data_IF_108475699347
#
_entry.id   IF_108475699347
#
_cell.length_a   1.000
_cell.length_b   1.000
_cell.length_c   1.000
_cell.angle_alpha   90.00
_cell.angle_beta   90.00
_cell.angle_gamma   90.00
#
_symmetry.space_group_name_H-M   'P 1'
#
loop_
_entity.id
_entity.type
_entity.pdbx_description
1 polymer ?
#
# COMPACT_ATOMS: atom_id res chain seq x y z
N UNK A 1 2.59 -7.22 18.11
CA UNK A 1 1.45 -8.02 18.49
C UNK A 1 0.40 -7.87 17.07
N UNK A 2 1.13 -6.52 16.38
CA UNK A 2 -0.56 -6.22 15.21
C UNK A 2 -0.22 -7.51 13.95
N UNK A 3 1.16 -7.16 13.41
CA UNK A 3 1.35 -7.95 12.36
C UNK A 3 0.80 -8.98 11.97
N UNK A 4 1.22 -10.23 13.18
CA UNK A 4 0.77 -11.42 13.23
C UNK A 4 -0.11 -11.23 13.48
N UNK A 5 -1.22 -10.83 14.12
CA UNK A 5 -2.50 -10.92 13.93
C UNK A 5 -3.01 -10.56 12.65
N UNK A 6 -2.64 -9.57 12.16
CA UNK A 6 -2.95 -9.37 10.48
C UNK A 6 -2.74 -10.52 9.78
N UNK A 7 -1.36 -11.32 9.70
CA UNK A 7 -1.10 -12.32 8.89
C UNK A 7 -2.12 -13.76 8.95
N UNK A 8 -2.23 -13.90 10.72
CA UNK A 8 -3.14 -14.72 10.57
C UNK A 8 -4.67 -14.55 10.25
N UNK A 9 -5.18 -13.31 10.38
CA UNK A 9 -6.50 -12.98 9.83
C UNK A 9 -6.66 -13.20 8.30
N UNK A 10 -5.95 -12.69 7.53
CA UNK A 10 -6.10 -12.64 6.42
C UNK A 10 -5.63 -14.10 5.66
N UNK A 11 -4.83 -15.08 6.44
CA UNK A 11 -4.60 -16.35 6.15
C UNK A 11 -5.89 -17.03 5.83
N UNK A 12 -6.55 -17.13 7.04
CA UNK A 12 -7.65 -17.96 7.07
C UNK A 12 -9.03 -17.78 6.25
N UNK A 13 -8.30 -16.48 5.55
CA UNK A 13 -9.76 -16.09 4.67
C UNK A 13 -8.72 -16.09 3.04
N UNK A 14 -7.81 -16.18 3.18
CA UNK A 14 -6.78 -15.96 1.73
C UNK A 14 -7.40 -16.60 0.68
N UNK A 15 -8.49 -17.85 0.51
CA UNK A 15 -8.79 -18.27 -0.89
C UNK A 15 -10.09 -16.86 -1.61
N UNK A 16 -10.48 -16.96 -0.22
CA UNK A 16 -12.01 -15.83 -0.50
C UNK A 16 -11.50 -14.47 -0.87
N UNK A 17 -10.80 -14.03 -0.07
CA UNK A 17 -9.98 -12.78 -0.46
C UNK A 17 -9.33 -12.56 -1.85
N UNK A 18 -8.82 -13.91 -2.15
CA UNK A 18 -7.96 -13.68 -3.71
C UNK A 18 -9.41 -13.80 -4.93
N UNK A 19 -10.23 -14.89 -4.43
CA UNK A 19 -11.59 -15.02 -5.04
C UNK A 19 -12.10 -13.34 -5.45
N UNK A 20 -12.53 -12.71 -4.58
CA UNK A 20 -12.98 -11.39 -4.13
C UNK A 20 -11.83 -9.49 -5.02
N UNK A 21 -10.65 -9.63 -4.67
CA UNK A 21 -9.77 -8.70 -4.79
C UNK A 21 -8.63 -9.11 -5.41
N UNK A 22 -8.28 -10.50 -5.73
CA UNK A 22 -7.36 -10.92 -6.67
C UNK A 22 -6.74 -10.56 -8.12
N UNK A 23 -7.92 -9.64 -8.77
CA UNK A 23 -7.65 -9.64 -9.86
C UNK A 23 -7.52 -7.58 -10.50
N UNK A 24 -6.73 -7.44 -11.61
CA UNK A 24 -6.44 -5.82 -11.95
C UNK A 24 -8.62 -5.43 -12.20
N UNK A 25 -8.93 -6.02 -12.85
CA UNK A 25 -10.51 -5.79 -13.51
C UNK A 25 -11.31 -5.72 -12.12
N UNK A 26 -10.84 -5.74 -10.58
CA UNK A 26 -11.56 -5.47 -9.77
C UNK A 26 -10.99 -4.44 -8.82
N UNK A 27 -10.19 -3.48 -9.56
CA UNK A 27 -9.69 -2.56 -8.96
C UNK A 27 -9.93 -1.39 -10.10
N UNK A 28 -10.65 -0.09 -9.19
CA UNK A 28 -11.52 0.94 -10.32
C UNK A 28 -9.92 1.39 -10.99
N UNK A 29 -11.06 1.43 -12.01
CA UNK A 29 -9.61 2.58 -13.29
C UNK A 29 -9.17 3.10 -12.68
N UNK A 30 -9.62 4.48 -12.38
CA UNK A 30 -9.09 5.76 -11.92
C UNK A 30 -7.43 5.44 -10.68
N UNK A 31 -7.84 4.44 -10.06
CA UNK A 31 -6.80 3.86 -9.12
C UNK A 31 -5.71 3.06 -9.52
N UNK A 32 -6.24 2.51 -10.55
CA UNK A 32 -5.07 1.90 -11.74
C UNK A 32 -4.45 3.21 -12.24
N UNK A 33 -5.13 3.90 -13.06
CA UNK A 33 -4.78 5.22 -13.20
C UNK A 33 -4.12 6.00 -12.22
N UNK A 34 -4.51 6.24 -11.11
CA UNK A 34 -3.31 7.23 -10.35
C UNK A 34 -2.10 6.29 -9.60
N UNK A 35 -2.12 5.08 -9.55
CA UNK A 35 -1.14 3.79 -8.99
C UNK A 35 -0.05 4.16 -10.75
N UNK A 36 -0.79 4.04 -11.68
CA UNK A 36 0.16 3.77 -12.87
C UNK A 36 1.09 5.87 -13.09
N UNK A 37 0.28 6.65 -12.92
CA UNK A 37 0.69 8.16 -13.02
C UNK A 37 1.51 8.29 -12.24
N UNK A 38 1.75 7.57 -11.16
CA UNK A 38 2.61 7.96 -9.85
C UNK A 38 3.53 7.29 -9.45
N UNK A 39 3.60 6.16 -10.31
CA UNK A 39 4.81 5.24 -10.25
C UNK A 39 5.26 4.52 -11.05
N UNK A 40 4.79 4.92 -12.60
CA UNK A 40 5.43 4.29 -14.18
C UNK A 40 6.39 5.44 -14.18
N UNK A 41 7.75 5.11 -15.11
CA UNK A 41 8.97 6.50 -15.42
C UNK A 41 9.60 6.93 -14.20
N UNK A 42 9.76 5.89 -12.64
CA UNK A 42 10.48 6.04 -12.05
C UNK A 42 12.36 5.61 -12.12
N UNK A 43 13.05 6.28 -11.52
CA UNK A 43 14.46 5.91 -11.64
C UNK A 43 15.03 4.59 -11.34
N UNK A 44 14.52 3.92 -10.73
CA UNK A 44 14.43 2.86 -9.90
C UNK A 44 13.62 2.08 -9.32
N UNK A 45 13.82 0.76 -8.42
CA UNK A 45 13.05 -0.46 -7.77
C UNK A 45 11.59 0.52 -7.12
N UNK A 46 10.45 0.00 -7.41
CA UNK A 46 9.24 -0.05 -6.72
C UNK A 46 8.84 -0.81 -5.89
N UNK A 47 8.50 -1.21 -4.62
CA UNK A 47 8.24 -1.87 -3.63
C UNK A 47 6.64 -1.63 -3.68
N UNK A 48 5.83 -2.53 -3.57
CA UNK A 48 4.20 -2.58 -3.16
C UNK A 48 4.36 -3.19 -1.66
N UNK A 49 3.92 -2.82 -1.07
CA UNK A 49 3.79 -2.89 0.59
C UNK A 49 2.74 -3.62 0.76
N UNK A 50 2.26 -4.53 1.42
CA UNK A 50 1.10 -5.79 1.19
C UNK A 50 0.36 -5.89 -0.08
N UNK A 51 1.08 -6.98 -0.81
CA UNK A 51 0.87 -6.30 -2.57
C UNK A 51 -0.29 -7.17 -2.41
N UNK A 52 -0.88 -8.33 -1.19
CA UNK A 52 -1.84 -8.90 -1.16
C UNK A 52 -1.74 -10.49 -2.35
N UNK A 53 -2.97 -10.88 -3.42
CA UNK A 53 -2.53 -11.71 -4.53
C UNK A 53 -1.25 -10.93 -5.48
N UNK A 54 -0.84 -9.62 -5.60
CA UNK A 54 -0.07 -9.73 -6.45
C UNK A 54 -0.50 -8.29 -7.87
N UNK A 55 -1.90 -8.30 -8.07
CA UNK A 55 -2.67 -7.54 -9.03
C UNK A 55 -1.73 -6.27 -9.30
N UNK A 56 -1.68 -5.68 -8.25
CA UNK A 56 -0.96 -4.29 -8.44
C UNK A 56 0.49 -4.45 -8.44
N UNK A 57 1.34 -5.07 -8.36
CA UNK A 57 2.24 -5.57 -8.51
C UNK A 57 2.93 -5.53 -10.11
N UNK A 58 1.55 -6.74 -10.53
CA UNK A 58 1.46 -7.58 -11.88
C UNK A 58 1.24 -5.71 -12.57
N UNK A 59 0.11 -5.33 -12.53
CA UNK A 59 -0.11 -4.06 -13.44
C UNK A 59 1.10 -2.66 -13.63
N UNK A 60 2.07 -2.56 -11.83
CA UNK A 60 3.27 -2.03 -11.95
C UNK A 60 4.07 -2.39 -13.04
N UNK A 61 4.36 -3.48 -13.13
CA UNK A 61 5.14 -4.30 -13.79
C UNK A 61 4.53 -4.15 -15.72
N UNK A 62 3.12 -4.34 -15.62
CA UNK A 62 2.92 -4.57 -17.08
C UNK A 62 2.77 -2.60 -17.67
N UNK A 63 3.68 -1.85 -16.94
CA UNK A 63 3.45 -0.33 -17.08
C UNK A 63 4.96 -0.09 -17.59
N UNK A 64 6.30 -1.71 -17.46
CA UNK A 64 7.28 -1.28 -17.21
C UNK A 64 8.11 -0.92 -15.96
N UNK A 65 7.78 -1.21 -14.62
CA UNK A 65 8.37 -1.01 -13.45
C UNK A 65 8.80 -1.98 -13.02
N UNK A 66 9.87 -1.94 -12.27
CA UNK A 66 10.93 -2.90 -11.51
C UNK A 66 10.35 -3.00 -10.13
N UNK A 67 9.29 -3.86 -10.41
CA UNK A 67 8.21 -3.85 -9.16
C UNK A 67 8.25 -4.85 -8.42
N UNK A 68 8.48 -4.95 -7.08
CA UNK A 68 8.61 -6.04 -5.98
C UNK A 68 7.29 -6.08 -5.48
N UNK A 69 6.66 -7.27 -4.70
CA UNK A 69 5.70 -7.11 -4.36
C UNK A 69 5.96 -7.49 -2.55
N UNK A 70 5.70 -7.26 -1.58
CA UNK A 70 6.25 -7.64 -0.58
C UNK A 70 4.57 -7.46 0.76
N UNK A 71 4.40 -8.88 1.05
CA UNK A 71 3.26 -9.28 2.17
C UNK A 71 3.53 -10.08 3.09
N UNK A 72 3.03 -10.22 3.90
CA UNK A 72 3.29 -11.04 5.24
C UNK A 72 2.50 -12.12 5.53
N UNK A 73 1.61 -12.86 4.44
CA UNK A 73 0.64 -13.37 4.17
C UNK A 73 0.84 -14.93 3.31
N UNK A 74 1.66 -16.04 3.99
CA UNK A 74 2.30 -16.86 2.83
C UNK A 74 1.46 -16.76 1.61
N UNK A 75 0.08 -16.88 2.05
CA UNK A 75 -0.89 -17.53 1.10
C UNK A 75 -0.80 -17.15 -0.17
N UNK A 76 -0.88 -15.44 0.02
CA UNK A 76 -1.03 -14.69 -1.09
C UNK A 76 0.18 -14.42 -1.66
N UNK A 77 1.35 -14.64 -1.36
CA UNK A 77 2.53 -14.72 -1.60
C UNK A 77 3.05 -15.78 -2.70
N UNK A 78 2.43 -16.92 -2.23
CA UNK A 78 2.59 -18.15 -3.02
C UNK A 78 1.31 -18.11 -4.09
N UNK A 79 0.16 -17.13 -3.82
CA UNK A 79 -0.61 -17.46 -5.14
C UNK A 79 0.06 -16.31 -6.23
N UNK A 80 0.24 -14.98 -5.61
CA UNK A 80 1.00 -14.27 -6.61
C UNK A 80 1.63 -14.83 -7.75
N UNK A 81 2.91 -15.76 -6.74
CA UNK A 81 3.84 -16.17 -7.74
C UNK A 81 3.69 -17.50 -8.86
N UNK A 82 2.38 -18.14 -8.27
CA UNK A 82 1.89 -18.71 -9.33
C UNK A 82 1.06 -18.34 -10.60
N UNK A 83 0.37 -17.20 -10.30
CA UNK A 83 -0.74 -16.26 -10.67
C UNK A 83 0.32 -15.48 -11.93
N UNK A 84 1.63 -15.04 -11.09
CA UNK A 84 2.56 -13.93 -12.12
C UNK A 84 3.58 -14.29 -11.68
N UNK A 85 4.33 -15.16 -12.86
CA UNK A 85 5.28 -16.24 -12.10
C UNK A 85 6.84 -15.08 -13.19
N UNK A 86 6.36 -14.25 -13.95
CA UNK A 86 7.44 -13.14 -14.21
C UNK A 86 7.74 -12.16 -13.25
N UNK A 87 7.07 -12.25 -11.83
CA UNK A 87 7.12 -11.38 -11.08
C UNK A 87 7.61 -11.41 -10.12
N UNK A 88 8.25 -10.15 -9.34
CA UNK A 88 9.06 -10.55 -7.96
C UNK A 88 8.32 -10.08 -6.43
N UNK A 89 8.38 -11.75 -5.53
CA UNK A 89 7.38 -11.20 -4.46
C UNK A 89 8.39 -12.01 -3.59
N UNK A 90 7.76 -10.87 -2.21
CA UNK A 90 8.92 -11.81 -0.77
C UNK A 90 7.45 -11.90 -0.33
N UNK A 91 7.96 -12.86 0.55
CA UNK A 91 7.20 -12.36 2.20
C UNK A 91 8.17 -11.70 3.28
N UNK A 92 7.14 -10.63 4.07
CA UNK A 92 7.71 -10.04 4.74
C UNK A 92 6.77 -8.51 5.15
N UNK A 93 7.40 -8.04 6.05
CA UNK A 93 6.32 -7.06 6.53
C UNK A 93 7.08 -5.51 6.20
N UNK A 94 5.73 -4.51 6.14
CA UNK A 94 6.23 -3.21 5.92
C UNK A 94 6.57 -2.06 7.04
N UNK A 95 7.03 -2.88 7.88
CA UNK A 95 7.26 -1.92 9.01
C UNK A 95 8.17 -2.74 9.25
N UNK A 96 9.12 -3.44 9.14
CA UNK A 96 10.69 -4.25 9.03
C UNK A 96 11.03 -4.38 7.29
N UNK A 97 11.37 -3.02 6.85
CA UNK A 97 11.89 -3.21 5.37
C UNK A 97 13.53 -3.33 5.89
N UNK A 98 13.75 -4.44 5.45
CA UNK A 98 15.25 -5.00 5.01
C UNK A 98 15.56 -4.21 3.25
N UNK A 99 15.65 -3.11 3.57
CA UNK A 99 16.29 -2.52 2.34
C UNK A 99 17.28 -1.30 2.75
N UNK A 100 18.40 -0.85 1.95
CA UNK A 100 19.45 -0.03 2.33
C UNK A 100 18.87 1.83 2.09
N UNK A 101 19.29 2.22 2.70
CA UNK A 101 18.69 3.96 2.98
C UNK A 101 18.93 4.50 0.97
N UNK A 102 18.13 4.84 0.69
CA UNK A 102 18.16 5.79 -0.60
C UNK A 102 18.28 4.80 -1.36
N UNK A 103 17.79 3.54 -1.67
CA UNK A 103 17.67 2.65 -3.03
C UNK A 103 16.36 2.29 -3.35
N UNK A 104 15.05 2.81 -3.14
CA UNK A 104 13.93 2.92 -3.70
C UNK A 104 13.39 3.80 -4.36
N UNK A 105 13.04 4.54 -5.61
CA UNK A 105 12.67 5.03 -6.40
C UNK A 105 10.84 5.41 -5.79
N UNK A 106 10.53 4.34 -5.21
CA UNK A 106 8.90 4.45 -5.35
C UNK A 106 7.95 3.16 -4.68
N UNK A 107 7.51 3.68 -3.29
CA UNK A 107 6.76 2.57 -2.39
C UNK A 107 4.91 3.14 -2.90
N UNK A 108 4.15 1.84 -3.15
CA UNK A 108 3.19 1.47 -2.85
C UNK A 108 2.21 1.05 -1.70
N UNK A 109 1.89 1.86 -0.98
CA UNK A 109 0.99 0.99 0.10
C UNK A 109 -0.43 1.26 -0.15
N UNK A 110 -0.84 0.03 -0.90
CA UNK A 110 -2.34 0.12 -1.05
C UNK A 110 -3.26 -0.54 -0.18
N UNK A 111 -3.64 0.09 0.66
CA UNK A 111 -4.65 -0.21 2.05
C UNK A 111 -4.14 -1.44 2.60
N UNK A 112 -2.84 -1.52 3.05
CA UNK A 112 -1.75 -2.28 3.64
C UNK A 112 -1.43 -1.52 5.03
N UNK A 113 -1.70 -0.13 5.04
CA UNK A 113 -1.68 0.38 6.58
C UNK A 113 -2.65 0.42 7.35
N UNK A 114 -4.12 0.59 6.69
CA UNK A 114 -5.28 0.59 7.16
C UNK A 114 -5.39 -0.36 8.80
N UNK A 115 -4.96 -1.45 8.90
CA UNK A 115 -4.70 -2.21 10.12
C UNK A 115 -3.59 -1.75 11.43
N UNK A 116 -2.55 -0.83 10.79
CA UNK A 116 -1.54 -0.41 11.60
C UNK A 116 -1.95 0.56 12.68
N UNK A 117 -1.90 0.45 13.98
CA UNK A 117 -2.66 1.22 15.15
C UNK A 117 -1.53 2.75 14.75
N UNK A 118 -3.00 3.47 14.86
CA UNK A 118 -2.41 4.67 14.90
C UNK A 118 -0.89 5.60 15.52
N UNK A 119 -0.48 5.02 16.47
CA UNK A 119 0.72 5.00 17.28
C UNK A 119 2.04 4.63 16.68
N UNK A 120 1.68 4.00 15.55
CA UNK A 120 3.11 3.13 15.05
C UNK A 120 2.80 3.70 13.61
N UNK A 121 2.43 4.63 13.44
CA UNK A 121 2.01 4.93 11.90
C UNK A 121 3.30 6.07 11.04
N UNK A 122 3.22 6.62 12.18
CA UNK A 122 4.51 7.71 11.64
C UNK A 122 6.20 7.48 12.19
N UNK A 123 6.29 6.03 12.56
CA UNK A 123 7.34 4.97 12.66
C UNK A 123 7.47 4.21 11.15
N UNK A 124 6.58 4.01 10.28
CA UNK A 124 6.52 3.61 9.61
C UNK A 124 6.46 4.07 8.14
N UNK A 125 6.06 5.54 8.34
CA UNK A 125 6.33 6.70 7.22
C UNK A 125 7.67 6.83 7.31
N UNK A 126 8.41 7.15 8.63
CA UNK A 126 10.15 7.17 8.70
C UNK A 126 10.36 6.34 8.10
N UNK A 127 10.76 4.85 7.98
CA UNK A 127 11.38 3.75 7.73
C UNK A 127 11.00 3.99 5.86
N UNK A 128 10.01 4.17 5.36
CA UNK A 128 9.64 4.09 3.99
C UNK A 128 10.16 6.07 3.17
N UNK A 129 10.55 6.74 4.47
CA UNK A 129 11.13 8.21 4.13
C UNK A 129 12.70 8.09 3.75
N UNK A 130 13.34 6.95 4.51
CA UNK A 130 14.34 5.94 4.92
C UNK A 130 14.76 5.50 3.35
N UNK A 131 14.42 4.63 2.88
CA UNK A 131 14.49 3.74 1.93
C UNK A 131 13.98 4.43 0.75
N UNK A 132 13.52 6.07 0.38
CA UNK A 132 13.25 6.44 -0.27
C UNK A 132 14.00 6.78 -1.34
N UNK A 133 14.51 6.95 -2.34
CA UNK A 133 15.80 8.21 -2.70
C UNK A 133 15.13 9.64 -2.80
N UNK A 134 15.90 10.69 -2.85
CA UNK A 134 15.59 12.04 -3.04
C UNK A 134 14.02 12.10 -4.23
N UNK A 135 13.20 12.73 -4.07
CA UNK A 135 12.45 12.74 -4.95
C UNK A 135 11.56 11.28 -5.46
N UNK A 136 11.65 10.32 -4.61
CA UNK A 136 10.95 8.99 -4.61
C UNK A 136 9.80 9.18 -4.06
N UNK A 137 9.09 8.34 -4.77
CA UNK A 137 7.13 8.52 -4.95
C UNK A 137 6.97 7.56 -3.67
N UNK A 138 5.90 8.04 -2.74
CA UNK A 138 4.82 7.28 -2.15
C UNK A 138 3.68 7.46 -2.46
N UNK A 139 2.79 6.23 -2.38
CA UNK A 139 1.25 6.14 -3.08
C UNK A 139 0.49 5.25 -1.79
N UNK A 140 -0.08 5.95 -1.51
CA UNK A 140 -0.99 5.55 -0.38
C UNK A 140 -2.54 5.27 -0.08
N UNK A 141 -3.15 4.09 -0.25
CA UNK A 141 -4.34 4.10 0.20
C UNK A 141 -5.17 3.79 1.00
N UNK A 142 -6.21 4.31 1.52
CA UNK A 142 -6.72 4.59 2.48
C UNK A 142 -8.55 4.38 2.91
N UNK A 143 -8.71 4.03 4.01
CA UNK A 143 -10.43 4.34 4.36
C UNK A 143 -10.12 5.91 4.98
N UNK A 144 -11.55 6.87 4.47
CA UNK A 144 -11.58 8.13 5.02
C UNK A 144 -12.82 8.27 6.26
N UNK A 145 -12.46 9.19 7.09
CA UNK A 145 -13.12 9.18 8.08
C UNK A 145 -13.36 10.72 8.89
N UNK A 146 -14.17 11.42 9.31
CA UNK A 146 -13.66 12.28 9.62
C UNK A 146 -12.82 12.55 11.28
N UNK A 147 -12.66 11.69 11.88
CA UNK A 147 -11.58 11.10 13.10
C UNK A 147 -11.02 10.05 12.76
N UNK A 148 -9.86 9.79 13.35
CA UNK A 148 -8.91 8.62 13.73
C UNK A 148 -9.80 7.67 14.70
N UNK A 149 -10.45 6.76 13.63
CA UNK A 149 -11.39 5.62 14.69
C UNK A 149 -10.86 4.61 14.30
N UNK A 150 -11.09 3.08 15.01
CA UNK A 150 -10.79 2.12 14.67
C UNK A 150 -12.44 1.36 14.56
N UNK A 151 -12.35 0.67 13.33
CA UNK A 151 -14.02 -0.23 12.82
C UNK A 151 -13.29 -1.48 12.67
N UNK A 152 -14.66 -2.06 12.88
CA UNK A 152 -14.84 -3.28 12.54
C UNK A 152 -14.88 -3.91 10.82
N UNK A 153 -13.82 -4.54 11.02
CA UNK A 153 -13.49 -4.47 9.22
C UNK A 153 -13.62 -5.79 9.26
N UNK A 154 -14.17 -6.88 7.70
CA UNK A 154 -14.53 -8.16 7.66
C UNK A 154 -13.25 -8.95 8.22
N UNK A 155 -12.12 -8.67 7.95
CA UNK A 155 -11.27 -9.38 8.56
C UNK A 155 -10.32 -9.17 9.74
N UNK A 156 -10.12 -8.20 9.90
CA UNK A 156 -9.60 -7.63 11.49
C UNK A 156 -9.58 -6.09 11.39
N UNK A 157 -9.76 -5.66 12.48
CA UNK A 157 -9.76 -4.56 12.94
C UNK A 157 -9.05 -3.18 12.26
N UNK A 158 -9.15 -2.49 11.77
CA UNK A 158 -9.07 -1.55 10.57
C UNK A 158 -9.44 -0.10 10.70
N UNK A 159 -8.67 1.03 10.46
CA UNK A 159 -8.61 2.27 11.12
C UNK A 159 -9.10 2.96 9.95
N UNK A 160 -9.67 4.58 10.28
CA UNK A 160 -10.29 5.41 9.29
C UNK A 160 -9.53 6.37 9.36
N UNK A 161 -8.94 7.23 8.54
CA UNK A 161 -8.29 8.76 8.63
C UNK A 161 -8.78 9.61 7.97
N UNK A 162 -8.77 11.22 9.01
CA UNK A 162 -9.11 12.09 8.39
C UNK A 162 -7.69 12.35 7.08
N UNK A 163 -8.41 12.96 5.91
CA UNK A 163 -7.01 13.03 5.10
C UNK A 163 -6.29 14.18 4.92
N UNK A 164 -6.35 14.69 5.57
CA UNK A 164 -5.53 16.40 6.15
C UNK A 164 -4.82 15.94 7.17
N UNK A 165 -5.16 14.74 8.64
CA UNK A 165 -4.11 14.34 9.50
C UNK A 165 -3.05 13.45 8.69
N UNK A 166 -3.59 12.16 7.45
CA UNK A 166 -2.31 11.71 7.07
C UNK A 166 -1.49 12.64 5.83
N UNK A 167 -1.57 13.69 5.39
CA UNK A 167 -1.46 14.73 5.15
C UNK A 167 -0.16 15.60 5.36
N UNK A 168 -0.75 15.93 6.96
CA UNK A 168 0.38 16.76 8.29
C UNK A 168 1.32 15.28 8.59
N UNK A 169 0.79 13.88 8.99
CA UNK A 169 1.99 12.99 9.00
C UNK A 169 2.82 13.43 8.10
N UNK A 170 2.52 12.65 7.19
CA UNK A 170 3.34 12.57 5.41
C UNK A 170 4.59 13.93 5.52
N UNK A 171 3.89 15.27 5.72
CA UNK A 171 4.69 16.23 6.26
C UNK A 171 5.89 16.50 6.82
N UNK A 172 5.53 15.63 8.13
CA UNK A 172 6.50 15.61 9.54
C UNK A 172 7.24 14.66 9.41
N UNK A 173 6.84 13.25 8.81
CA UNK A 173 7.77 12.23 8.14
C UNK A 173 8.91 12.98 6.74
N UNK A 174 8.95 13.74 6.00
CA UNK A 174 9.70 14.33 5.10
C UNK A 174 9.07 13.77 3.62
N UNK A 175 7.77 14.23 3.43
CA UNK A 175 6.71 13.86 2.07
C UNK A 175 6.41 15.63 1.99
N UNK A 176 6.19 15.52 0.65
CA UNK A 176 5.43 16.42 0.17
C UNK A 176 4.24 16.14 -0.54
N UNK A 177 2.75 16.09 -0.29
CA UNK A 177 1.62 16.11 -1.07
C UNK A 177 1.70 16.49 -2.44
N UNK A 178 1.51 15.75 -3.58
CA UNK A 178 1.83 15.97 -5.11
C UNK A 178 0.08 16.40 -5.19
N UNK A 179 -0.82 15.11 -4.95
CA UNK A 179 -2.07 14.68 -5.31
C UNK A 179 -3.14 14.09 -4.71
N UNK A 180 -3.81 14.03 -4.66
CA UNK A 180 -4.97 13.40 -3.92
C UNK A 180 -6.39 12.71 -4.42
N UNK A 181 -6.76 12.24 -4.61
CA UNK A 181 -8.16 11.18 -5.31
C UNK A 181 -9.14 10.88 -4.17
N UNK A 182 -9.93 11.70 -3.76
CA UNK A 182 -11.15 11.47 -2.49
C UNK A 182 -12.69 10.88 -3.53
N UNK A 183 -12.58 9.69 -2.73
CA UNK A 183 -14.49 8.93 -2.84
C UNK A 183 -15.29 9.06 -1.57
N UNK A 184 -15.63 10.66 -1.33
CA UNK A 184 -16.63 10.35 0.07
C UNK A 184 -17.58 9.87 -0.42
N UNK A 185 -18.13 9.45 -1.24
CA UNK A 185 -19.46 8.62 -1.53
C UNK A 185 -19.11 7.42 -1.91
N UNK A 186 -18.29 6.39 -1.57
CA UNK A 186 -18.09 5.63 -1.80
C UNK A 186 -19.08 3.84 -2.59
N UNK A 187 -20.30 4.83 -2.85
CA UNK A 187 -21.00 4.12 -3.65
C UNK A 187 -21.23 2.31 -2.66
N UNK A 188 -21.35 1.49 -3.04
CA UNK A 188 -21.27 0.01 -2.62
C UNK A 188 -19.78 0.02 -1.30
N UNK A 189 -18.76 0.84 -1.95
CA UNK A 189 -17.69 0.67 -0.90
C UNK A 189 -18.08 1.46 0.24
N UNK A 190 -17.02 1.65 0.99
CA UNK A 190 -16.72 2.59 2.12
C UNK A 190 -16.25 3.71 1.58
N UNK A 191 -16.14 4.89 2.46
CA UNK A 191 -15.32 6.34 1.87
C UNK A 191 -13.93 5.72 2.01
N UNK A 192 -13.18 6.58 0.67
CA UNK A 192 -11.56 6.03 1.04
C UNK A 192 -11.23 6.88 0.05
N UNK A 193 -10.21 7.13 0.28
CA UNK A 193 -9.07 8.31 -1.06
C UNK A 193 -7.37 7.20 -1.05
N UNK A 194 -6.80 8.31 -2.10
CA UNK A 194 -5.69 7.98 -2.20
C UNK A 194 -4.78 9.27 -2.16
N UNK A 195 -3.13 9.00 -1.75
CA UNK A 195 -2.48 10.74 -1.81
C UNK A 195 -1.29 10.01 -2.38
N UNK A 196 -0.58 11.03 -3.42
CA UNK A 196 0.62 10.57 -3.98
C UNK A 196 1.35 11.76 -3.24
N UNK A 197 2.69 11.11 -2.87
CA UNK A 197 3.16 11.88 -2.37
C UNK A 197 4.99 12.18 -2.53
N UNK A 198 6.08 13.21 -2.86
CA UNK A 198 7.19 12.49 -2.96
C UNK A 198 8.38 12.92 -1.81
N UNK A 199 9.37 11.90 -1.75
CA UNK A 199 10.41 12.53 -0.51
C UNK A 199 10.84 13.80 -0.78
N UNK A 200 11.05 14.65 -0.08
CA UNK A 200 11.82 16.15 0.24
C UNK A 200 12.92 16.08 0.53
N UNK A 201 13.82 16.41 0.47
CA UNK A 201 15.15 16.36 0.03
C UNK A 201 16.21 16.24 1.58
#
# INVERSE_FOLDING_TARGET
MGTERVRQAYGAVADLYIELFGTREQVHPDDLAFVGRHLAGLPGPVLDLGCGPGHLTDHLRSLGVDATGIDVVPEFIAHARATHPSGSYRLGSLDDLDVADHTVAGILAWYSLIHLPPERLDGVLTTFRRALIPSGALVLGLFSGDEVDAFDHKVTTAYRWPVDEISERLTRAGFAEVERLERPDGGPHRPHYAIAATATG
#
